data_IF_288761884210
#
_entry.id   IF_288761884210
#
_cell.length_a   1.000
_cell.length_b   1.000
_cell.length_c   1.000
_cell.angle_alpha   90.00
_cell.angle_beta   90.00
_cell.angle_gamma   90.00
#
_symmetry.space_group_name_H-M   'P 1'
#
loop_
_entity.id
_entity.type
_entity.pdbx_description
1 polymer ?
#
# COMPACT_ATOMS: atom_id res chain seq x y z
N UNK A 1 -19.04 6.62 3.91
CA UNK A 1 -17.48 6.12 3.83
C UNK A 1 -17.11 7.34 2.65
N UNK A 2 -16.50 8.83 3.07
CA UNK A 2 -16.40 9.72 2.22
C UNK A 2 -15.15 9.54 1.92
N UNK A 3 -15.03 9.19 0.30
CA UNK A 3 -13.92 9.56 -0.48
C UNK A 3 -13.54 10.46 -0.18
N UNK A 4 -11.46 11.08 -0.34
CA UNK A 4 -10.72 11.37 0.44
C UNK A 4 -11.16 13.14 0.65
N UNK A 5 -11.40 13.78 1.60
CA UNK A 5 -10.83 14.98 1.58
C UNK A 5 -10.17 16.03 1.34
N UNK A 6 -10.58 17.03 0.55
CA UNK A 6 -8.88 17.52 0.73
C UNK A 6 -8.00 18.70 2.12
N UNK A 7 -6.98 18.81 2.23
CA UNK A 7 -6.55 19.77 3.05
C UNK A 7 -7.12 20.54 2.92
N UNK A 8 -7.78 21.38 2.22
CA UNK A 8 -8.72 22.34 1.60
C UNK A 8 -9.86 22.41 2.17
N UNK A 9 -10.58 21.17 2.56
CA UNK A 9 -11.88 21.35 2.98
C UNK A 9 -11.80 20.76 4.72
N UNK A 10 -10.45 20.58 5.09
CA UNK A 10 -10.16 20.37 6.84
C UNK A 10 -9.73 21.97 7.20
N UNK A 11 -9.84 22.70 6.41
CA UNK A 11 -9.65 24.15 7.38
C UNK A 11 -10.58 24.81 8.14
N UNK A 12 -11.47 24.57 7.57
CA UNK A 12 -12.47 24.95 8.68
C UNK A 12 -12.63 23.90 9.57
N UNK A 13 -12.49 22.82 9.92
CA UNK A 13 -12.78 22.42 11.11
C UNK A 13 -11.23 22.52 11.76
N UNK A 14 -10.46 22.36 11.52
CA UNK A 14 -9.07 22.51 12.49
C UNK A 14 -8.40 23.95 12.39
N UNK A 15 -9.02 24.73 11.81
CA UNK A 15 -8.76 26.24 11.96
C UNK A 15 -7.29 26.32 11.84
N UNK A 16 -6.69 25.64 10.62
CA UNK A 16 -4.97 25.81 10.36
C UNK A 16 -4.93 25.77 9.18
N UNK A 17 -3.40 26.40 8.08
CA UNK A 17 -3.74 26.49 6.92
C UNK A 17 -3.34 25.04 6.45
N UNK A 18 -3.97 24.73 5.18
CA UNK A 18 -3.51 23.33 4.27
C UNK A 18 -2.02 23.03 4.68
N UNK A 19 -1.00 23.44 4.35
CA UNK A 19 -0.03 23.68 4.66
C UNK A 19 0.92 22.91 5.88
N UNK A 20 0.02 23.75 7.06
CA UNK A 20 0.08 23.20 8.23
C UNK A 20 -0.37 21.73 8.59
N UNK A 21 -1.67 21.74 7.94
CA UNK A 21 -2.50 20.18 8.34
C UNK A 21 -1.28 18.98 6.94
N UNK A 22 -1.19 20.00 6.28
CA UNK A 22 -0.22 18.32 5.43
C UNK A 22 0.65 17.80 6.54
N UNK A 23 1.94 19.07 6.89
CA UNK A 23 2.75 19.00 7.75
C UNK A 23 2.43 17.74 9.02
N UNK A 24 1.01 18.35 10.05
CA UNK A 24 1.20 17.66 11.01
C UNK A 24 0.81 15.91 10.43
N UNK A 25 -0.43 16.06 9.38
CA UNK A 25 -0.66 14.83 8.98
C UNK A 25 0.59 13.78 8.52
N UNK A 26 1.65 14.06 7.94
CA UNK A 26 3.08 13.15 7.54
C UNK A 26 4.04 12.80 8.62
N UNK A 27 4.37 14.01 9.25
CA UNK A 27 4.67 13.60 10.49
C UNK A 27 3.97 12.34 11.63
N UNK A 28 3.15 12.71 11.82
CA UNK A 28 2.17 11.39 12.21
C UNK A 28 2.00 10.20 11.78
N UNK A 29 2.33 10.30 10.73
CA UNK A 29 2.06 9.20 10.14
C UNK A 29 3.96 8.32 9.92
N UNK A 30 4.62 9.34 9.58
CA UNK A 30 5.80 8.66 9.63
C UNK A 30 6.41 8.28 11.25
N UNK A 31 5.93 9.02 12.24
CA UNK A 31 5.99 8.23 14.00
C UNK A 31 5.71 7.30 13.90
N UNK A 32 4.36 6.66 13.61
CA UNK A 32 3.34 5.72 13.07
C UNK A 32 4.31 4.59 12.72
N UNK A 33 4.65 4.66 11.22
CA UNK A 33 5.53 3.70 10.19
C UNK A 33 6.58 3.38 11.35
N UNK A 34 7.75 4.53 12.08
CA UNK A 34 8.77 4.08 12.45
C UNK A 34 8.38 3.36 13.66
N UNK A 35 7.26 3.64 14.52
CA UNK A 35 6.80 2.74 16.09
C UNK A 35 6.26 1.62 15.51
N UNK A 36 5.82 0.92 14.11
CA UNK A 36 5.08 0.16 13.85
C UNK A 36 5.21 -1.05 12.74
N UNK A 37 6.44 -0.60 11.93
CA UNK A 37 6.66 -0.80 10.40
C UNK A 37 7.30 -2.30 10.83
N UNK A 38 8.00 -2.94 11.42
CA UNK A 38 8.10 -4.16 12.14
C UNK A 38 7.09 -5.42 12.04
N UNK A 39 5.62 -4.40 12.70
CA UNK A 39 4.24 -5.33 12.80
C UNK A 39 3.71 -5.37 11.36
N UNK A 40 3.72 -3.97 10.78
CA UNK A 40 2.85 -3.83 9.51
C UNK A 40 3.82 -4.64 8.17
N UNK A 41 5.10 -4.90 8.36
CA UNK A 41 5.74 -5.81 7.41
C UNK A 41 5.59 -7.02 7.41
N UNK A 42 5.63 -7.73 8.80
CA UNK A 42 4.97 -9.16 8.81
C UNK A 42 4.62 -9.54 10.47
N UNK A 43 3.10 -9.86 10.54
CA UNK A 43 3.06 -9.61 12.07
C UNK A 43 3.25 -11.29 12.50
N UNK A 44 4.43 -11.98 12.93
CA UNK A 44 4.93 -13.12 13.26
C UNK A 44 4.13 -13.73 14.42
N UNK A 45 3.98 -12.70 15.53
CA UNK A 45 3.23 -12.86 16.67
C UNK A 45 1.77 -13.56 16.69
N UNK A 46 1.10 -12.95 15.70
CA UNK A 46 -0.16 -13.84 15.62
C UNK A 46 -0.06 -14.70 14.22
N UNK A 47 0.56 -14.71 13.10
CA UNK A 47 0.87 -15.89 12.52
C UNK A 47 1.56 -16.95 12.86
N UNK A 48 2.66 -17.36 13.68
CA UNK A 48 3.12 -18.25 13.69
C UNK A 48 2.37 -19.09 14.88
N UNK A 49 1.69 -18.79 15.76
CA UNK A 49 0.94 -19.55 16.62
C UNK A 49 -0.76 -20.24 15.99
N UNK A 50 -0.89 -19.51 14.84
CA UNK A 50 -2.05 -19.84 14.03
C UNK A 50 -1.58 -20.64 12.51
N UNK A 51 -0.52 -20.69 12.52
CA UNK A 51 0.00 -21.51 11.42
C UNK A 51 -0.93 -22.88 10.42
N UNK A 52 -0.70 -23.46 12.00
CA UNK A 52 -0.98 -25.08 11.39
C UNK A 52 -2.82 -24.89 11.32
N UNK A 53 -3.71 -23.79 11.74
CA UNK A 53 -4.70 -23.85 12.12
C UNK A 53 -5.15 -23.09 10.53
N UNK A 54 -4.48 -21.98 10.00
CA UNK A 54 -5.32 -21.23 8.70
C UNK A 54 -4.21 -22.24 7.50
N UNK A 55 -3.33 -23.47 7.49
CA UNK A 55 -3.11 -23.95 6.47
C UNK A 55 -4.27 -25.21 6.32
N UNK A 56 -4.60 -25.66 7.64
CA UNK A 56 -6.09 -26.32 7.54
C UNK A 56 -7.18 -25.69 6.76
N UNK A 57 -7.84 -24.72 7.19
CA UNK A 57 -8.75 -23.79 7.11
C UNK A 57 -8.83 -23.80 5.20
N UNK A 58 -7.55 -23.24 4.70
CA UNK A 58 -7.01 -23.40 2.75
C UNK A 58 -6.97 -24.61 2.02
N UNK A 59 -6.90 -25.42 2.79
CA UNK A 59 -7.28 -27.00 2.65
C UNK A 59 -8.46 -27.78 2.61
N UNK A 60 -9.07 -27.44 3.54
CA UNK A 60 -10.92 -27.26 3.85
C UNK A 60 -10.87 -26.85 2.34
N UNK A 61 -11.18 -25.75 1.87
CA UNK A 61 -11.46 -25.03 1.37
C UNK A 61 -10.88 -25.50 -0.49
N UNK A 62 -10.39 -25.94 -0.42
CA UNK A 62 -9.64 -26.88 -1.75
C UNK A 62 -8.43 -27.13 -2.01
N UNK A 63 -7.49 -26.06 -1.20
CA UNK A 63 -6.38 -26.45 -1.31
C UNK A 63 -5.59 -27.64 -2.29
N UNK A 64 -5.04 -27.57 -3.05
CA UNK A 64 -4.21 -29.37 -3.43
C UNK A 64 -3.29 -29.33 -2.25
N UNK A 65 -2.50 -28.33 -2.13
CA UNK A 65 -1.13 -28.37 -1.24
C UNK A 65 -1.58 -28.35 0.46
N UNK A 66 -1.23 -29.01 1.45
CA UNK A 66 -0.85 -28.62 3.00
C UNK A 66 -0.12 -28.09 3.27
N UNK A 67 1.14 -26.95 2.97
CA UNK A 67 2.05 -26.46 3.62
C UNK A 67 1.32 -25.13 3.29
N UNK A 68 0.26 -24.26 2.59
CA UNK A 68 0.10 -23.22 1.92
C UNK A 68 -1.09 -22.51 3.27
N UNK A 69 -0.72 -21.68 4.23
CA UNK A 69 -1.99 -20.55 4.96
C UNK A 69 -2.53 -19.30 3.90
N UNK A 70 -1.71 -18.78 3.15
CA UNK A 70 -2.27 -17.77 2.89
C UNK A 70 -1.51 -17.11 1.29
N UNK A 71 -2.40 -16.46 0.22
CA UNK A 71 -2.13 -16.25 -0.93
C UNK A 71 -1.87 -14.57 -0.70
N UNK A 72 -0.87 -13.71 -1.13
CA UNK A 72 -0.06 -12.67 -1.46
C UNK A 72 -1.12 -12.02 -2.69
N UNK A 73 -2.18 -11.07 -2.38
CA UNK A 73 -2.41 -10.00 -3.31
C UNK A 73 -1.82 -8.33 -3.38
N UNK A 74 -1.65 -8.29 -4.50
CA UNK A 74 -1.23 -7.22 -5.33
C UNK A 74 -2.73 -6.07 -5.15
N UNK A 75 -2.79 -5.15 -4.90
CA UNK A 75 -3.66 -3.91 -4.34
C UNK A 75 -3.23 -2.31 -5.28
N UNK A 76 -4.36 -2.24 -6.15
CA UNK A 76 -3.78 -0.80 -6.89
C UNK A 76 -4.35 0.35 -6.12
N UNK A 77 -4.00 1.26 -5.50
CA UNK A 77 -4.28 2.19 -4.80
C UNK A 77 -4.08 3.96 -6.00
N UNK A 78 -5.60 4.68 -5.95
CA UNK A 78 -5.45 5.42 -7.29
C UNK A 78 -5.29 6.69 -6.75
N UNK A 79 -4.11 7.57 -7.34
CA UNK A 79 -4.04 8.67 -7.19
C UNK A 79 -4.50 9.55 -8.29
N UNK A 80 -4.51 11.13 -7.90
CA UNK A 80 -4.84 12.22 -9.19
C UNK A 80 -3.75 11.68 -9.79
N UNK A 81 -4.03 12.10 -11.36
CA UNK A 81 -3.05 12.58 -12.36
C UNK A 81 -2.17 13.93 -12.06
N UNK A 82 -1.00 13.11 -12.20
CA UNK A 82 0.25 14.49 -11.68
C UNK A 82 0.43 15.22 -12.65
N UNK A 83 0.37 16.56 -12.69
CA UNK A 83 0.31 17.64 -13.88
C UNK A 83 2.05 17.99 -13.53
N UNK A 84 2.51 17.53 -14.70
CA UNK A 84 4.51 17.85 -15.20
C UNK A 84 4.46 19.33 -15.68
N UNK A 85 5.27 20.18 -15.09
CA UNK A 85 5.24 21.24 -16.39
C UNK A 85 5.91 21.13 -16.97
N UNK A 86 5.51 21.54 -17.74
CA UNK A 86 6.37 21.21 -19.36
C UNK A 86 7.74 21.60 -19.59
N UNK A 87 7.76 23.09 -19.13
CA UNK A 87 9.15 23.74 -19.36
C UNK A 87 10.04 23.48 -18.44
N UNK A 88 10.38 22.17 -17.78
CA UNK A 88 11.79 21.59 -16.48
C UNK A 88 11.96 20.65 -17.75
N UNK A 89 12.58 21.21 -18.66
CA UNK A 89 13.25 20.40 -20.06
C UNK A 89 15.12 19.90 -19.46
N UNK A 90 15.24 20.56 -17.96
CA UNK A 90 16.26 20.37 -17.49
C UNK A 90 16.58 19.62 -16.48
N UNK A 91 15.85 19.03 -15.63
CA UNK A 91 15.51 18.03 -14.25
C UNK A 91 16.08 16.64 -14.63
N UNK A 92 16.54 15.94 -14.04
CA UNK A 92 17.14 14.71 -13.78
C UNK A 92 16.27 13.86 -13.14
N UNK A 93 14.60 14.52 -13.21
CA UNK A 93 13.55 14.25 -12.50
C UNK A 93 13.01 13.03 -13.46
N UNK A 94 12.21 11.60 -13.33
CA UNK A 94 11.64 10.57 -14.37
C UNK A 94 10.20 11.47 -14.56
N UNK A 95 9.83 11.21 -15.28
CA UNK A 95 8.00 11.65 -15.68
C UNK A 95 7.25 11.07 -14.64
N UNK A 96 7.19 11.53 -13.68
CA UNK A 96 6.32 10.92 -12.71
C UNK A 96 4.73 10.55 -12.62
N UNK A 97 4.70 11.14 -13.94
CA UNK A 97 2.57 11.16 -14.69
C UNK A 97 3.11 9.04 -15.23
N UNK A 98 4.17 9.50 -16.20
CA UNK A 98 4.12 8.05 -16.52
C UNK A 98 4.46 6.62 -15.67
N UNK A 99 5.49 7.32 -14.95
CA UNK A 99 5.77 6.01 -13.69
C UNK A 99 4.35 5.44 -12.86
N UNK A 100 3.69 6.53 -12.12
CA UNK A 100 2.29 6.09 -11.65
C UNK A 100 1.52 5.36 -12.28
N UNK A 101 1.37 6.20 -13.88
CA UNK A 101 0.46 5.46 -14.78
C UNK A 101 0.28 3.77 -14.97
N UNK A 102 -0.75 3.19 -14.55
CA UNK A 102 -0.86 1.95 -14.97
C UNK A 102 -1.45 1.57 -16.28
N UNK A 103 -0.97 0.91 -17.46
CA UNK A 103 -0.97 0.58 -18.92
C UNK A 103 -2.44 -0.56 -18.94
N UNK A 104 -2.14 -1.72 -17.50
CA UNK A 104 -3.62 -2.35 -17.37
C UNK A 104 -4.49 -1.81 -16.73
N UNK A 105 -4.54 -1.43 -15.99
CA UNK A 105 -5.85 -0.52 -15.47
C UNK A 105 -6.22 0.79 -16.19
N UNK A 106 -5.50 1.17 -16.80
CA UNK A 106 -5.38 2.71 -17.28
C UNK A 106 -5.72 3.77 -16.43
N UNK A 107 -4.87 3.51 -15.64
CA UNK A 107 -5.13 4.56 -14.12
C UNK A 107 -4.16 5.15 -13.32
N UNK A 108 -3.67 6.69 -13.17
CA UNK A 108 -2.41 6.73 -12.40
C UNK A 108 -3.01 5.89 -10.82
N UNK A 109 -2.12 4.98 -10.41
CA UNK A 109 -1.99 4.57 -8.95
C UNK A 109 -0.68 4.12 -8.66
N UNK A 110 -0.49 3.73 -6.92
CA UNK A 110 0.42 3.03 -6.51
C UNK A 110 0.61 1.78 -6.48
N UNK A 111 0.80 0.43 -6.66
CA UNK A 111 1.20 -0.74 -6.01
C UNK A 111 0.99 -0.77 -4.27
N UNK A 112 0.55 -1.75 -3.78
CA UNK A 112 0.70 -2.19 -2.85
C UNK A 112 0.62 -3.71 -2.45
N UNK A 113 1.17 -4.44 -2.17
CA UNK A 113 1.43 -5.95 -1.60
C UNK A 113 0.68 -6.01 -0.13
N UNK A 114 -0.49 -7.55 -0.27
CA UNK A 114 -0.79 -7.35 1.38
C UNK A 114 -0.85 -8.44 1.37
N UNK A 115 -1.27 -9.60 2.59
CA UNK A 115 -0.89 -10.68 2.89
C UNK A 115 -2.64 -10.77 3.89
N UNK A 116 -3.68 -11.49 3.41
CA UNK A 116 -4.96 -11.59 4.45
C UNK A 116 -5.08 -12.74 4.77
N UNK A 117 -5.52 -13.19 5.89
CA UNK A 117 -5.80 -14.64 6.84
C UNK A 117 -6.97 -15.29 6.60
N UNK A 118 -7.46 -16.72 6.78
CA UNK A 118 -8.31 -17.29 6.25
C UNK A 118 -9.29 -16.36 7.98
N UNK A 119 -9.02 -16.28 9.20
CA UNK A 119 -9.33 -14.92 9.84
C UNK A 119 -9.71 -13.71 10.05
N UNK A 120 -9.34 -13.28 8.08
CA UNK A 120 -9.61 -11.61 8.09
C UNK A 120 -8.43 -10.58 8.32
N UNK A 121 -7.58 -11.06 9.25
CA UNK A 121 -6.31 -10.14 9.53
C UNK A 121 -5.55 -10.29 8.46
N UNK A 122 -5.29 -8.78 8.13
CA UNK A 122 -4.17 -8.36 7.39
C UNK A 122 -2.97 -8.42 8.43
N UNK A 123 -1.79 -9.57 7.75
CA UNK A 123 -0.39 -9.83 8.49
C UNK A 123 0.99 -9.35 7.79
N UNK A 124 0.78 -8.71 6.85
CA UNK A 124 1.57 -8.37 6.12
C UNK A 124 0.97 -7.35 4.79
N UNK A 125 1.62 -6.22 5.17
CA UNK A 125 1.85 -4.82 4.11
C UNK A 125 2.92 -4.11 3.77
N UNK A 126 3.24 -4.24 2.59
CA UNK A 126 3.98 -3.51 1.64
C UNK A 126 4.06 -2.23 0.29
N UNK A 127 4.90 -1.32 0.09
CA UNK A 127 4.58 -0.43 -0.76
C UNK A 127 4.93 1.03 -0.08
N UNK A 128 4.58 1.75 -0.72
CA UNK A 128 3.86 2.16 -2.37
C UNK A 128 5.07 1.86 -3.13
N UNK A 129 4.88 1.50 -4.06
CA UNK A 129 5.60 0.78 -5.83
C UNK A 129 4.92 1.80 -6.81
N UNK A 130 5.51 2.01 -7.88
CA UNK A 130 4.67 2.69 -9.50
C UNK A 130 3.88 1.85 -9.95
N UNK A 131 2.82 2.59 -10.29
CA UNK A 131 1.74 1.65 -10.99
C UNK A 131 2.22 1.12 -12.21
N UNK A 132 2.88 1.47 -12.73
CA UNK A 132 3.48 0.95 -13.96
C UNK A 132 3.99 -0.31 -13.99
N UNK A 133 4.79 -0.88 -12.47
CA UNK A 133 5.63 -1.77 -12.14
C UNK A 133 4.47 -3.30 -12.34
N UNK A 134 5.10 -4.41 -12.31
CA UNK A 134 4.02 -5.56 -12.67
C UNK A 134 4.04 -5.92 -11.06
N UNK A 135 3.02 -6.69 -10.66
CA UNK A 135 3.10 -7.34 -9.52
C UNK A 135 4.46 -8.35 -8.35
N UNK A 136 4.48 -9.00 -9.49
CA UNK A 136 6.00 -9.47 -9.00
C UNK A 136 7.24 -9.21 -8.71
N UNK A 137 7.04 -7.78 -9.63
CA UNK A 137 8.26 -6.46 -9.16
C UNK A 137 7.86 -6.52 -7.67
N UNK A 138 6.46 -6.21 -6.87
CA UNK A 138 6.24 -5.69 -5.85
C UNK A 138 6.78 -6.66 -4.63
N UNK A 139 6.27 -8.40 -5.05
CA UNK A 139 7.13 -9.69 -4.51
C UNK A 139 8.34 -9.50 -4.36
N UNK A 140 9.38 -9.52 -5.15
CA UNK A 140 11.21 -9.43 -5.23
C UNK A 140 11.31 -7.72 -4.46
N UNK A 141 10.76 -6.88 -4.44
CA UNK A 141 11.35 -5.73 -3.61
C UNK A 141 10.48 -5.80 -1.82
N UNK A 142 9.83 -6.77 -1.82
CA UNK A 142 9.07 -7.07 -0.61
C UNK A 142 9.85 -8.12 0.35
N UNK A 143 10.74 -8.77 -0.63
CA UNK A 143 11.43 -9.86 0.03
C UNK A 143 10.69 -10.58 1.29
N UNK A 144 9.62 -10.70 0.65
CA UNK A 144 8.73 -11.89 1.12
C UNK A 144 8.79 -13.48 0.79
#
# INVERSE_FOLDING_TARGET
>A
MSYPRRYYDMMATFGRSRESICRIFNDVIDFLFDKWKKLLYFCDSIVVPRLVMYSAAVKTKGSYMDNIFRFIYGSKFETCRITQKRDLVASNFADLQRLIYSGHKRRHCLNFQAVTAPDGLCVHFWGAVEGSRHDTTLLRLSKL
#
